data_IF_429464578033
#
_entry.id   IF_429464578033
#
_cell.length_a   1.000
_cell.length_b   1.000
_cell.length_c   1.000
_cell.angle_alpha   90.00
_cell.angle_beta   90.00
_cell.angle_gamma   90.00
#
_symmetry.space_group_name_H-M   'P 1'
#
loop_
_entity.id
_entity.type
_entity.pdbx_description
1 polymer ?
#
# COMPACT_ATOMS: atom_id res chain seq x y z
N UNK A 1 -23.38 -25.78 51.17
CA UNK A 1 -21.57 -25.55 51.19
C UNK A 1 -21.13 -25.92 49.77
N UNK A 2 -21.97 -25.85 48.42
CA UNK A 2 -21.20 -25.87 47.06
C UNK A 2 -21.36 -25.23 45.56
N UNK A 3 -22.44 -24.49 46.21
CA UNK A 3 -22.82 -23.60 44.92
C UNK A 3 -22.21 -22.16 44.81
N UNK A 4 -21.25 -21.66 45.53
CA UNK A 4 -20.41 -20.48 45.32
C UNK A 4 -19.15 -20.91 44.67
N UNK A 5 -18.63 -22.13 45.00
CA UNK A 5 -16.93 -22.55 44.63
C UNK A 5 -17.47 -23.16 42.83
N UNK A 6 -18.36 -23.95 42.31
CA UNK A 6 -18.16 -24.14 40.95
C UNK A 6 -18.34 -22.64 40.20
N UNK A 7 -18.83 -21.88 40.44
CA UNK A 7 -18.70 -20.41 39.88
C UNK A 7 -17.96 -19.65 39.44
N UNK A 8 -17.02 -20.20 40.79
CA UNK A 8 -15.56 -19.28 40.60
C UNK A 8 -14.58 -20.28 39.96
N UNK A 9 -14.46 -21.88 40.04
CA UNK A 9 -13.76 -22.43 39.36
C UNK A 9 -14.26 -22.17 37.53
N UNK A 10 -15.61 -22.37 37.29
CA UNK A 10 -16.21 -21.92 35.53
C UNK A 10 -15.79 -20.38 35.75
N UNK A 11 -15.75 -19.35 36.13
CA UNK A 11 -15.28 -18.06 35.90
C UNK A 11 -13.61 -17.96 35.50
N UNK A 12 -12.83 -19.03 35.98
CA UNK A 12 -11.74 -19.27 35.95
C UNK A 12 -10.92 -19.90 34.66
N UNK A 13 -11.99 -20.34 34.21
CA UNK A 13 -11.90 -21.60 33.23
C UNK A 13 -12.08 -20.76 31.35
N UNK A 14 -12.98 -19.94 31.89
CA UNK A 14 -13.51 -18.71 31.13
C UNK A 14 -12.42 -17.67 30.69
N UNK A 15 -11.97 -17.06 32.01
CA UNK A 15 -11.12 -16.25 31.85
C UNK A 15 -9.18 -16.95 31.22
N UNK A 16 -9.28 -18.01 31.44
CA UNK A 16 -8.41 -19.29 31.16
C UNK A 16 -8.23 -18.93 29.25
N UNK A 17 -9.55 -19.07 28.54
CA UNK A 17 -9.60 -19.28 27.27
C UNK A 17 -9.51 -17.69 26.26
N UNK A 18 -8.90 -17.25 26.86
CA UNK A 18 -7.89 -15.99 26.33
C UNK A 18 -6.81 -16.15 26.31
N UNK A 19 -6.49 -17.13 25.27
CA UNK A 19 -5.14 -17.82 25.24
C UNK A 19 -4.44 -16.31 24.36
N UNK A 20 -3.34 -15.29 25.92
CA UNK A 20 -2.23 -14.31 25.21
C UNK A 20 -1.94 -15.69 23.48
N UNK A 21 -2.50 -15.11 22.74
CA UNK A 21 -1.09 -15.55 21.55
C UNK A 21 0.36 -15.28 22.05
N UNK A 22 0.56 -16.42 22.10
CA UNK A 22 2.11 -16.28 22.38
C UNK A 22 2.70 -15.75 21.59
N UNK A 23 3.95 -14.87 21.03
CA UNK A 23 4.58 -14.41 20.37
C UNK A 23 5.25 -15.61 19.40
N UNK A 24 5.54 -16.89 19.73
CA UNK A 24 5.66 -18.10 18.74
C UNK A 24 4.63 -18.19 18.01
N UNK A 25 3.56 -18.13 18.56
CA UNK A 25 1.89 -18.65 17.78
C UNK A 25 1.76 -17.61 16.73
N UNK A 26 2.40 -16.66 17.12
CA UNK A 26 1.92 -14.75 16.31
C UNK A 26 2.62 -14.89 15.00
N UNK A 27 4.13 -15.27 14.95
CA UNK A 27 5.38 -15.72 14.04
C UNK A 27 4.63 -17.12 13.13
N UNK A 28 4.60 -17.58 13.93
CA UNK A 28 3.73 -19.39 13.40
C UNK A 28 2.80 -18.76 12.27
N UNK A 29 1.77 -18.00 12.68
CA UNK A 29 0.64 -17.44 11.52
C UNK A 29 1.32 -16.39 10.67
N UNK A 30 2.03 -15.77 11.37
CA UNK A 30 2.61 -14.47 9.89
C UNK A 30 3.15 -15.67 8.98
N UNK A 31 4.44 -16.67 9.46
CA UNK A 31 4.90 -17.76 8.07
C UNK A 31 3.91 -18.38 7.28
N UNK A 32 2.79 -18.95 8.05
CA UNK A 32 1.71 -19.53 6.98
C UNK A 32 1.09 -18.27 5.97
N UNK A 33 0.76 -17.00 6.15
CA UNK A 33 0.14 -16.61 6.15
C UNK A 33 0.88 -15.60 4.62
N UNK A 34 2.20 -15.40 4.97
CA UNK A 34 3.12 -14.88 4.27
C UNK A 34 3.44 -16.52 3.02
N UNK A 35 3.36 -17.50 3.67
CA UNK A 35 3.82 -18.85 2.55
C UNK A 35 2.65 -18.63 1.90
N UNK A 36 0.97 -18.62 1.82
CA UNK A 36 0.18 -18.31 1.33
C UNK A 36 -0.28 -17.02 0.46
N UNK A 37 0.63 -15.97 0.82
CA UNK A 37 0.37 -15.09 -0.37
C UNK A 37 1.36 -15.21 -1.24
N UNK A 38 2.79 -15.96 -1.01
CA UNK A 38 3.75 -16.33 -1.68
C UNK A 38 3.42 -17.07 -2.73
N UNK A 39 2.22 -18.35 -2.31
CA UNK A 39 1.81 -19.10 -3.56
C UNK A 39 0.95 -18.39 -4.39
N UNK A 40 0.01 -17.80 -3.82
CA UNK A 40 -0.63 -16.86 -4.78
C UNK A 40 0.23 -15.78 -5.78
N UNK A 41 0.95 -15.14 -5.25
CA UNK A 41 2.12 -14.78 -6.11
C UNK A 41 2.37 -14.95 -7.19
N UNK A 42 2.97 -16.34 -7.10
CA UNK A 42 3.47 -17.19 -7.98
C UNK A 42 2.55 -17.78 -9.21
N UNK A 43 1.20 -17.86 -8.72
CA UNK A 43 0.10 -18.66 -9.45
C UNK A 43 0.01 -16.80 -10.34
N UNK A 44 -0.29 -16.11 -9.89
CA UNK A 44 -0.47 -14.82 -10.03
C UNK A 44 -0.24 -14.62 -11.70
N UNK A 45 1.70 -14.96 -11.41
CA UNK A 45 2.46 -14.35 -12.36
C UNK A 45 2.49 -15.59 -13.28
N UNK A 46 2.01 -17.14 -13.31
CA UNK A 46 2.04 -17.96 -13.99
C UNK A 46 1.03 -17.73 -15.35
N UNK A 47 -0.27 -17.07 -14.35
CA UNK A 47 -1.51 -16.51 -14.82
C UNK A 47 -0.64 -15.45 -16.11
N UNK A 48 -0.34 -14.61 -15.52
CA UNK A 48 -0.07 -12.79 -16.20
C UNK A 48 1.05 -13.27 -17.41
N UNK A 49 2.11 -14.67 -17.10
CA UNK A 49 3.02 -14.76 -17.77
C UNK A 49 2.62 -15.59 -19.14
N UNK A 50 1.59 -16.10 -19.04
CA UNK A 50 1.14 -16.14 -20.10
C UNK A 50 0.38 -15.21 -21.20
N UNK A 51 0.03 -13.98 -20.57
CA UNK A 51 -0.40 -12.86 -21.49
C UNK A 51 0.71 -11.37 -21.52
N UNK A 52 2.02 -12.62 -21.20
CA UNK A 52 3.18 -10.92 -21.08
C UNK A 52 3.50 -10.11 -22.14
N UNK A 53 3.18 -10.73 -23.17
CA UNK A 53 3.39 -9.59 -24.87
C UNK A 53 2.04 -8.57 -24.92
N UNK A 54 0.96 -8.90 -24.39
CA UNK A 54 -0.21 -8.01 -23.89
C UNK A 54 0.09 -6.84 -23.07
N UNK A 55 0.28 -7.57 -22.24
CA UNK A 55 0.68 -6.55 -20.80
C UNK A 55 2.11 -5.83 -21.12
N UNK A 56 3.01 -6.46 -21.76
CA UNK A 56 3.90 -5.50 -22.45
C UNK A 56 3.78 -4.40 -23.31
N UNK A 57 2.67 -4.63 -24.37
CA UNK A 57 2.36 -3.81 -25.18
C UNK A 57 1.14 -2.58 -24.31
N UNK A 58 0.48 -3.38 -23.50
CA UNK A 58 -0.52 -2.39 -22.40
C UNK A 58 0.91 -1.12 -21.79
N UNK A 59 1.77 -1.55 -21.61
CA UNK A 59 3.00 -1.17 -20.48
C UNK A 59 3.67 0.01 -21.26
N UNK A 60 3.70 0.05 -23.03
CA UNK A 60 3.88 0.70 -23.86
C UNK A 60 3.31 2.22 -24.22
N UNK A 61 1.91 1.89 -24.12
CA UNK A 61 1.06 2.95 -24.38
C UNK A 61 1.29 4.25 -24.13
N UNK A 62 1.84 4.36 -22.87
CA UNK A 62 2.15 6.12 -22.17
C UNK A 62 3.07 6.51 -22.65
N UNK A 63 4.12 6.07 -22.56
CA UNK A 63 5.36 6.14 -23.68
C UNK A 63 5.62 6.80 -25.54
N UNK A 64 4.91 5.44 -25.88
CA UNK A 64 4.48 5.71 -27.57
C UNK A 64 3.76 7.05 -27.33
N UNK A 65 2.83 7.14 -27.18
CA UNK A 65 1.91 8.76 -27.10
C UNK A 65 2.47 9.77 -27.25
N UNK A 66 4.13 9.82 -26.24
CA UNK A 66 5.04 10.84 -26.25
C UNK A 66 6.12 10.85 -26.78
N UNK A 67 6.17 9.89 -27.39
CA UNK A 67 7.33 9.69 -28.42
C UNK A 67 7.28 10.44 -29.62
N UNK A 68 8.45 11.08 -30.28
CA UNK A 68 8.39 11.41 -31.72
C UNK A 68 7.85 10.25 -32.68
N UNK A 69 7.53 10.47 -33.86
CA UNK A 69 6.90 9.36 -34.55
C UNK A 69 8.18 8.88 -35.38
N UNK A 70 8.86 7.42 -35.76
CA UNK A 70 9.68 6.72 -35.78
C UNK A 70 10.56 6.49 -34.84
N UNK A 71 10.08 6.64 -33.51
CA UNK A 71 11.29 6.52 -32.34
C UNK A 71 10.67 4.97 -31.59
N UNK A 72 12.01 4.40 -31.41
CA UNK A 72 11.87 2.92 -30.33
C UNK A 72 13.09 2.68 -29.64
N UNK A 73 12.35 1.70 -28.53
CA UNK A 73 13.08 1.84 -27.48
C UNK A 73 14.18 0.53 -28.45
N UNK A 74 15.50 1.09 -27.34
CA UNK A 74 16.56 0.04 -27.19
C UNK A 74 16.76 -0.76 -26.56
N UNK A 75 17.55 -2.19 -26.45
CA UNK A 75 17.86 -3.03 -25.70
C UNK A 75 19.06 -3.10 -26.18
N UNK A 76 20.43 -2.83 -24.76
CA UNK A 76 21.41 -3.26 -25.51
C UNK A 76 22.18 -4.64 -24.60
N UNK A 77 21.04 -5.42 -23.74
CA UNK A 77 21.69 -6.67 -22.99
C UNK A 77 20.74 -7.58 -24.16
N UNK A 78 21.47 -8.77 -24.69
CA UNK A 78 20.29 -9.67 -24.81
C UNK A 78 19.64 -10.44 -24.23
N UNK A 79 19.62 -10.86 -22.71
CA UNK A 79 18.39 -11.24 -22.02
C UNK A 79 17.47 -9.92 -21.39
N UNK A 80 17.66 -9.03 -22.07
CA UNK A 80 16.93 -7.76 -21.49
C UNK A 80 15.41 -7.43 -21.87
N UNK A 81 15.38 -8.34 -23.03
CA UNK A 81 13.91 -8.57 -23.13
C UNK A 81 12.87 -10.02 -22.54
N UNK A 82 13.39 -10.48 -22.66
CA UNK A 82 13.25 -11.54 -21.68
C UNK A 82 12.70 -10.99 -20.12
N UNK A 83 13.69 -10.30 -19.36
CA UNK A 83 13.75 -9.80 -18.17
C UNK A 83 12.97 -9.33 -17.97
N UNK A 84 12.38 -8.94 -18.81
CA UNK A 84 11.68 -7.24 -19.14
C UNK A 84 10.15 -7.97 -19.27
N UNK A 85 9.79 -8.71 -20.12
CA UNK A 85 8.47 -9.94 -19.84
C UNK A 85 8.46 -10.63 -18.30
N UNK A 86 9.31 -10.92 -17.89
CA UNK A 86 8.99 -11.94 -16.34
C UNK A 86 8.82 -10.51 -15.30
N UNK A 87 9.61 -9.45 -15.39
CA UNK A 87 9.13 -8.18 -14.55
C UNK A 87 7.56 -7.75 -14.34
N UNK A 88 7.53 -7.45 -15.92
CA UNK A 88 6.05 -6.88 -16.13
C UNK A 88 4.96 -7.84 -15.73
N UNK A 89 4.75 -9.56 -15.98
CA UNK A 89 4.01 -10.36 -16.00
C UNK A 89 4.09 -11.00 -14.27
N UNK A 90 5.28 -10.37 -13.73
CA UNK A 90 5.46 -11.10 -11.99
C UNK A 90 4.53 -9.54 -11.01
N UNK A 91 4.83 -8.19 -11.97
CA UNK A 91 4.39 -7.21 -11.02
C UNK A 91 2.59 -7.12 -11.37
N UNK A 92 2.18 -7.12 -12.47
CA UNK A 92 0.30 -7.84 -13.15
C UNK A 92 0.28 -8.98 -12.45
N UNK A 93 0.75 -9.98 -12.20
CA UNK A 93 0.35 -11.07 -11.22
C UNK A 93 0.32 -10.50 -9.64
N UNK A 94 1.07 -9.70 -9.23
CA UNK A 94 0.82 -9.04 -7.85
C UNK A 94 -0.68 -8.38 -7.94
N UNK A 95 -1.09 -7.34 -8.90
CA UNK A 95 -2.13 -6.72 -8.86
C UNK A 95 -3.45 -7.92 -9.19
N UNK A 96 -3.36 -8.50 -9.81
CA UNK A 96 -4.49 -9.92 -10.14
C UNK A 96 -4.97 -10.34 -8.82
N UNK A 97 -3.66 -11.24 -7.95
CA UNK A 97 -3.99 -11.58 -6.85
C UNK A 97 -3.72 -11.22 -5.32
N UNK A 98 -3.79 -9.25 -5.88
CA UNK A 98 -3.94 -8.30 -4.69
C UNK A 98 -4.90 -8.40 -3.22
N UNK A 99 -6.56 -9.00 -4.13
CA UNK A 99 -7.61 -9.17 -3.13
C UNK A 99 -7.00 -10.14 -2.32
N UNK A 100 -6.21 -11.23 -2.69
CA UNK A 100 -6.23 -12.60 -1.56
C UNK A 100 -4.72 -12.19 -0.91
N UNK A 101 -4.12 -11.17 -1.34
CA UNK A 101 -2.63 -10.72 -0.08
C UNK A 101 -3.24 -9.85 0.27
N UNK A 102 -4.28 -8.59 0.32
CA UNK A 102 -4.58 -8.00 1.20
C UNK A 102 -5.41 -9.22 1.93
N UNK A 103 -6.43 -9.88 1.91
CA UNK A 103 -7.33 -10.83 3.10
C UNK A 103 -6.43 -11.51 3.70
N UNK A 104 -5.22 -11.91 3.37
CA UNK A 104 -3.91 -12.37 4.32
C UNK A 104 -3.58 -11.67 4.89
N UNK A 105 -3.15 -10.61 4.91
CA UNK A 105 -2.18 -8.85 5.70
C UNK A 105 -3.89 -8.82 6.55
N UNK A 106 -4.99 -8.36 6.18
CA UNK A 106 -5.96 -8.10 7.21
C UNK A 106 -6.37 -8.99 8.43
N UNK A 107 -6.28 -10.53 7.62
CA UNK A 107 -6.36 -11.54 8.85
C UNK A 107 -5.09 -11.68 9.75
N UNK A 108 -4.19 -11.18 9.27
CA UNK A 108 -3.07 -10.85 10.53
C UNK A 108 -3.21 -10.17 11.50
N UNK A 109 -3.38 -8.74 11.08
CA UNK A 109 -4.14 -7.63 11.59
C UNK A 109 -5.09 -8.18 12.75
N UNK A 110 -6.05 -8.55 12.26
CA UNK A 110 -7.50 -9.20 12.88
C UNK A 110 -7.30 -9.39 14.31
N UNK A 111 -6.18 -10.12 14.94
CA UNK A 111 -6.67 -10.45 16.49
C UNK A 111 -6.20 -8.91 17.38
N UNK A 112 -5.82 -8.07 16.49
CA UNK A 112 -6.20 -6.60 17.18
C UNK A 112 -7.55 -6.37 17.57
N UNK A 113 -8.40 -6.49 16.47
CA UNK A 113 -9.48 -6.17 16.57
C UNK A 113 -10.57 -6.65 17.11
N UNK A 114 -11.85 -6.06 17.52
CA UNK A 114 -13.05 -7.09 18.32
C UNK A 114 -13.49 -7.96 17.32
N UNK A 115 -14.25 -9.25 17.81
CA UNK A 115 -14.70 -9.97 17.81
C UNK A 115 -16.17 -10.09 16.66
N UNK A 116 -16.78 -8.57 17.01
CA UNK A 116 -17.47 -7.81 15.85
C UNK A 116 -17.36 -7.36 15.14
N UNK A 117 -15.74 -6.99 14.46
CA UNK A 117 -15.12 -6.01 13.55
C UNK A 117 -14.56 -7.71 12.79
N UNK A 118 -14.77 -8.70 12.56
CA UNK A 118 -13.87 -9.92 12.15
C UNK A 118 -15.07 -9.71 11.16
N UNK A 119 -16.29 -9.60 10.89
CA UNK A 119 -17.01 -10.11 9.71
C UNK A 119 -16.65 -8.97 8.61
N UNK A 120 -16.07 -7.75 8.69
CA UNK A 120 -15.45 -6.60 7.46
C UNK A 120 -14.24 -7.10 7.47
N UNK A 121 -13.59 -8.22 7.48
CA UNK A 121 -12.10 -8.29 6.96
C UNK A 121 -12.04 -8.77 5.33
N UNK A 122 -13.53 -9.20 5.25
CA UNK A 122 -13.16 -9.58 3.47
C UNK A 122 -13.72 -8.41 2.62
N UNK A 123 -15.21 -7.01 3.00
CA UNK A 123 -14.77 -5.87 2.50
C UNK A 123 -13.48 -5.20 2.18
N UNK A 124 -12.97 -4.92 3.77
CA UNK A 124 -12.21 -4.17 3.91
C UNK A 124 -10.74 -4.55 3.09
N UNK A 125 -10.56 -6.12 2.90
CA UNK A 125 -9.58 -6.66 1.63
C UNK A 125 -9.88 -6.33 0.20
N UNK A 126 -11.20 -5.97 0.01
CA UNK A 126 -11.79 -5.91 -1.46
C UNK A 126 -11.16 -4.29 -1.46
N UNK A 127 -11.49 -4.04 -0.04
CA UNK A 127 -11.41 -2.35 -0.41
C UNK A 127 -10.02 -1.33 -0.94
N UNK A 128 -8.79 -2.40 0.02
CA UNK A 128 -7.36 -2.45 -0.02
C UNK A 128 -7.35 -2.87 -1.38
N UNK A 129 -7.89 -3.52 -2.32
CA UNK A 129 -7.34 -4.21 -3.43
C UNK A 129 -7.96 -3.18 -4.68
N UNK A 130 -8.76 -2.60 -4.38
CA UNK A 130 -9.60 -1.25 -4.84
C UNK A 130 -8.52 -0.09 -4.96
N UNK A 131 -8.32 0.44 -3.55
CA UNK A 131 -7.05 1.50 -3.52
C UNK A 131 -5.90 0.95 -3.97
N UNK A 132 -5.40 -0.13 -3.92
CA UNK A 132 -4.20 -0.37 -4.53
C UNK A 132 -4.33 -0.49 -6.43
N UNK A 133 -5.16 -1.22 -6.66
CA UNK A 133 -5.16 -1.21 -8.38
C UNK A 133 -5.35 0.69 -8.64
N UNK A 134 -6.26 1.47 -8.18
CA UNK A 134 -6.97 2.55 -8.43
C UNK A 134 -5.24 3.31 -8.30
N UNK A 135 -4.37 3.57 -7.34
CA UNK A 135 -3.09 3.65 -7.08
C UNK A 135 -2.10 3.77 -8.35
N UNK A 136 -2.50 2.42 -8.95
CA UNK A 136 -1.39 2.08 -10.14
C UNK A 136 -2.10 2.85 -11.17
N UNK A 137 -3.76 2.55 -11.68
CA UNK A 137 -4.44 3.10 -12.32
C UNK A 137 -4.11 4.73 -12.43
N UNK A 138 -3.56 5.21 -11.32
CA UNK A 138 -3.23 6.73 -10.87
C UNK A 138 -2.07 7.25 -11.90
N UNK A 139 -1.10 5.93 -11.60
CA UNK A 139 0.46 6.14 -11.70
C UNK A 139 0.44 6.08 -13.44
N UNK A 140 -0.61 5.16 -13.82
CA UNK A 140 -0.31 5.08 -15.28
C UNK A 140 -1.00 5.53 -16.10
N UNK A 141 -2.44 5.94 -15.74
CA UNK A 141 -2.74 7.25 -16.97
C UNK A 141 -2.78 8.85 -15.90
N UNK A 142 -2.36 9.26 -14.76
CA UNK A 142 -1.86 10.55 -14.95
C UNK A 142 -0.29 11.00 -14.71
N UNK A 143 0.41 9.70 -14.09
CA UNK A 143 2.22 10.80 -13.67
C UNK A 143 2.74 9.79 -14.94
N UNK A 144 2.12 8.77 -15.20
CA UNK A 144 3.19 8.37 -16.60
C UNK A 144 3.19 9.76 -17.64
N UNK A 145 2.32 10.23 -18.25
CA UNK A 145 2.33 11.35 -19.43
C UNK A 145 2.98 12.15 -18.79
N UNK A 146 2.66 12.67 -17.54
CA UNK A 146 3.50 14.04 -17.50
C UNK A 146 4.56 13.93 -17.28
N UNK A 147 5.03 12.55 -16.37
CA UNK A 147 6.83 12.23 -16.23
C UNK A 147 7.67 12.43 -18.02
N UNK A 148 7.04 11.52 -18.63
CA UNK A 148 7.56 10.94 -19.67
C UNK A 148 7.76 12.22 -21.00
N UNK A 149 6.07 12.81 -21.12
CA UNK A 149 5.86 14.44 -21.51
C UNK A 149 7.44 15.64 -21.50
N UNK A 150 7.89 15.09 -19.71
CA UNK A 150 8.53 16.15 -19.28
C UNK A 150 10.08 16.02 -19.66
N UNK A 151 10.38 14.28 -19.42
CA UNK A 151 11.61 14.19 -19.67
C UNK A 151 11.79 14.22 -21.47
N UNK A 152 10.72 13.99 -22.20
CA UNK A 152 10.90 14.11 -24.11
C UNK A 152 10.84 14.95 -24.47
N UNK A 153 10.41 16.06 -23.67
CA UNK A 153 10.53 17.92 -23.72
C UNK A 153 12.32 18.20 -23.82
N UNK A 154 12.84 17.72 -23.52
CA UNK A 154 14.43 18.18 -23.48
C UNK A 154 15.35 17.07 -25.10
N UNK A 155 14.50 16.63 -25.99
CA UNK A 155 14.98 16.21 -27.38
C UNK A 155 14.79 17.90 -27.99
N UNK A 156 15.30 17.82 -28.47
CA UNK A 156 15.80 18.50 -30.02
C UNK A 156 16.11 17.99 -31.39
N UNK A 157 16.79 19.06 -31.79
CA UNK A 157 16.95 18.20 -33.35
C UNK A 157 18.91 17.45 -33.55
N UNK A 158 19.46 18.15 -32.41
CA UNK A 158 20.69 16.92 -31.88
C UNK A 158 20.71 16.39 -30.92
N UNK A 159 19.60 16.39 -30.20
CA UNK A 159 19.28 15.10 -28.83
C UNK A 159 17.84 14.07 -29.10
N UNK A 160 18.37 13.00 -29.76
CA UNK A 160 17.06 11.98 -30.03
C UNK A 160 17.00 11.28 -28.92
N UNK A 161 15.66 11.06 -28.15
CA UNK A 161 15.65 10.39 -27.43
C UNK A 161 16.11 9.02 -27.92
N UNK A 162 16.31 8.07 -27.30
CA UNK A 162 16.46 6.53 -27.38
C UNK A 162 16.24 5.46 -26.10
N UNK A 163 14.71 5.71 -25.74
CA UNK A 163 15.03 5.03 -23.89
C UNK A 163 15.20 3.59 -24.13
N UNK A 164 16.42 3.30 -22.89
CA UNK A 164 16.31 1.93 -22.50
C UNK A 164 15.20 1.72 -22.59
N UNK A 165 15.00 0.00 -22.85
CA UNK A 165 13.62 -1.34 -22.78
C UNK A 165 13.89 -1.43 -20.91
N UNK A 166 14.99 -1.54 -20.46
CA UNK A 166 15.19 -1.77 -18.86
C UNK A 166 14.87 -1.02 -18.28
N UNK A 167 15.38 0.14 -18.58
CA UNK A 167 15.25 1.40 -17.89
C UNK A 167 13.53 2.16 -17.52
N UNK A 168 12.87 2.24 -18.59
CA UNK A 168 11.86 2.27 -18.89
C UNK A 168 10.89 1.63 -18.19
N UNK A 169 10.84 -0.23 -18.49
CA UNK A 169 10.36 -0.86 -17.51
C UNK A 169 10.23 -0.60 -16.28
N UNK A 170 11.48 -0.91 -16.14
CA UNK A 170 12.33 -0.49 -14.11
C UNK A 170 11.29 0.13 -13.63
N UNK A 171 11.57 1.56 -14.43
CA UNK A 171 10.93 2.69 -13.70
C UNK A 171 9.70 2.31 -13.41
N UNK A 172 8.99 2.18 -14.56
CA UNK A 172 7.32 1.91 -14.70
C UNK A 172 7.10 1.31 -14.03
N UNK A 173 7.83 -0.03 -13.85
CA UNK A 173 6.45 -1.18 -12.51
C UNK A 173 7.29 -0.60 -11.25
N UNK A 174 8.39 0.03 -11.06
CA UNK A 174 8.53 0.71 -9.29
C UNK A 174 7.34 1.45 -9.20
N UNK A 175 6.77 2.36 -10.28
CA UNK A 175 6.08 3.75 -10.14
C UNK A 175 5.11 3.10 -9.70
N UNK A 176 4.13 2.16 -10.40
CA UNK A 176 2.88 1.30 -10.49
C UNK A 176 3.00 0.66 -8.98
N UNK A 177 3.76 -0.35 -8.84
CA UNK A 177 3.64 -0.87 -7.21
C UNK A 177 3.97 0.48 -6.16
N UNK A 178 4.95 1.49 -6.50
CA UNK A 178 4.63 2.78 -5.28
C UNK A 178 3.11 3.17 -5.33
N UNK A 179 2.89 3.63 -6.24
CA UNK A 179 1.67 4.41 -6.04
C UNK A 179 0.14 3.33 -5.33
N UNK A 180 0.16 2.31 -6.02
CA UNK A 180 -0.64 1.39 -5.08
C UNK A 180 -0.68 0.97 -3.92
N UNK A 181 0.78 1.15 -3.15
CA UNK A 181 0.95 0.67 -1.92
C UNK A 181 0.73 2.39 -1.29
N UNK A 182 1.14 3.31 -1.59
CA UNK A 182 0.93 4.82 -1.66
C UNK A 182 -0.65 4.96 -1.12
N UNK A 183 -1.22 4.52 -2.07
CA UNK A 183 -2.65 4.92 -1.94
C UNK A 183 -4.03 3.85 -0.93
N UNK A 184 -2.65 2.89 -0.07
CA UNK A 184 -3.45 2.11 1.09
C UNK A 184 -3.17 3.17 2.41
N UNK A 185 -2.64 4.20 2.10
CA UNK A 185 -2.54 5.35 3.42
C UNK A 185 -3.24 5.49 4.20
N UNK A 186 -4.77 6.14 3.37
CA UNK A 186 -5.59 6.67 3.81
C UNK A 186 -6.40 5.74 4.91
N UNK A 187 -6.19 4.02 4.10
CA UNK A 187 -6.72 2.82 4.61
C UNK A 187 -6.21 2.27 5.95
N UNK A 188 -4.73 2.75 5.97
CA UNK A 188 -4.30 2.35 6.72
C UNK A 188 -4.23 3.19 8.44
N UNK A 189 -4.63 4.71 7.89
CA UNK A 189 -4.83 5.52 8.78
C UNK A 189 -5.75 5.47 9.58
N UNK A 190 -7.11 4.87 8.67
CA UNK A 190 -8.28 5.02 8.99
C UNK A 190 -8.09 3.76 9.87
N UNK A 191 -7.23 2.45 9.68
CA UNK A 191 -7.42 1.24 10.79
C UNK A 191 -6.34 2.03 12.21
N UNK A 192 -5.38 2.76 12.04
CA UNK A 192 -4.43 3.32 13.06
C UNK A 192 -5.65 4.10 14.02
N UNK A 193 -6.94 4.76 13.56
CA UNK A 193 -7.50 5.53 13.96
C UNK A 193 -8.70 4.74 14.84
N UNK A 194 -9.19 4.09 13.92
CA UNK A 194 -10.32 2.91 14.94
C UNK A 194 -9.63 2.27 15.70
N UNK A 195 -8.23 1.69 16.25
CA UNK A 195 -7.63 1.60 17.08
C UNK A 195 -7.34 2.36 18.10
N UNK A 196 -7.28 3.51 17.95
CA UNK A 196 -7.49 4.69 18.84
C UNK A 196 -5.72 5.04 18.85
N UNK A 197 -4.81 4.44 17.94
CA UNK A 197 -3.40 4.54 17.72
C UNK A 197 -3.25 6.20 17.75
N UNK A 198 -3.68 6.45 16.25
CA UNK A 198 -3.53 7.68 16.07
C UNK A 198 -4.94 8.80 16.33
N UNK A 199 -4.88 10.34 16.09
CA UNK A 199 -5.87 11.33 16.56
C UNK A 199 -5.44 12.10 15.31
N UNK A 200 -6.72 12.97 14.66
CA UNK A 200 -6.39 14.01 13.30
C UNK A 200 -5.53 15.07 13.52
N UNK A 201 -6.04 15.27 15.51
CA UNK A 201 -4.87 16.42 15.99
C UNK A 201 -3.30 15.73 16.06
N UNK A 202 -2.70 14.90 16.29
CA UNK A 202 -1.99 14.11 16.07
C UNK A 202 -0.94 14.32 15.08
N UNK A 203 -1.86 13.94 13.57
CA UNK A 203 -1.65 13.91 12.71
C UNK A 203 -1.18 15.24 11.73
N UNK A 204 -2.38 16.09 12.17
CA UNK A 204 -1.84 17.62 11.95
C UNK A 204 -0.87 18.42 12.18
N UNK A 205 -0.63 17.80 13.56
CA UNK A 205 0.82 18.25 14.36
C UNK A 205 2.52 17.95 13.36
N UNK A 206 1.70 16.24 12.57
CA UNK A 206 3.30 15.88 11.68
C UNK A 206 3.18 16.37 10.56
N UNK A 207 1.77 17.18 10.08
CA UNK A 207 1.87 17.22 8.35
C UNK A 207 3.59 17.46 7.90
N UNK A 208 4.40 18.45 8.43
CA UNK A 208 6.01 18.89 8.19
C UNK A 208 6.53 17.65 8.11
N UNK A 209 6.37 16.80 9.24
CA UNK A 209 6.89 15.18 8.64
C UNK A 209 6.55 14.25 7.73
N UNK A 210 5.49 14.37 7.65
CA UNK A 210 4.95 13.79 6.38
C UNK A 210 4.96 14.30 4.91
N UNK A 211 4.96 15.60 4.48
CA UNK A 211 5.26 16.56 3.23
C UNK A 211 7.20 16.48 3.50
N UNK A 212 8.26 16.24 3.99
CA UNK A 212 9.16 15.89 4.39
C UNK A 212 9.48 14.73 3.55
N UNK A 213 8.53 13.75 4.02
CA UNK A 213 8.57 12.02 4.09
C UNK A 213 8.00 12.13 2.31
N UNK A 214 7.33 12.51 1.89
CA UNK A 214 6.94 12.52 0.43
C UNK A 214 7.57 13.15 -0.54
N UNK A 215 8.90 13.90 -0.17
CA UNK A 215 9.67 14.34 -0.67
C UNK A 215 10.74 13.64 -1.06
N UNK A 216 11.38 12.60 0.35
CA UNK A 216 11.91 11.79 0.29
C UNK A 216 11.70 10.58 -0.20
N UNK A 217 10.11 10.09 -0.41
CA UNK A 217 9.55 9.26 -0.99
C UNK A 217 9.87 9.00 -2.75
N UNK A 218 9.42 10.49 -2.93
CA UNK A 218 9.55 11.02 -4.47
C UNK A 218 11.11 10.89 -4.80
N UNK A 219 12.07 11.69 -4.35
CA UNK A 219 13.55 11.20 -4.48
C UNK A 219 13.89 9.90 -5.08
N UNK A 220 13.72 8.72 -4.44
CA UNK A 220 13.67 7.32 -4.36
C UNK A 220 13.05 6.60 -5.19
N UNK A 221 11.95 7.09 -6.09
CA UNK A 221 11.17 7.02 -7.35
C UNK A 221 11.63 7.66 -8.19
N UNK A 222 12.04 8.73 -7.76
CA UNK A 222 12.08 9.52 -9.49
C UNK A 222 13.53 9.98 -9.65
N UNK A 223 14.63 10.44 -10.74
CA UNK A 223 15.47 10.55 -10.69
C UNK A 223 15.99 12.07 -9.99
N UNK A 224 16.96 12.27 -9.67
CA UNK A 224 17.13 13.57 -8.68
C UNK A 224 17.27 14.78 -9.89
N UNK A 225 15.90 14.94 -10.02
CA UNK A 225 15.21 16.53 -10.40
C UNK A 225 14.43 16.65 -9.77
N UNK A 226 14.54 18.53 -9.55
CA UNK A 226 13.58 19.10 -8.77
C UNK A 226 11.86 19.17 -9.25
N UNK A 227 11.98 18.93 -10.34
CA UNK A 227 10.44 18.83 -11.20
C UNK A 227 9.86 17.79 -11.21
N UNK A 228 10.44 16.35 -11.32
CA UNK A 228 9.50 15.31 -11.16
C UNK A 228 9.43 14.81 -9.55
N UNK A 229 10.10 15.34 -8.42
CA UNK A 229 10.28 15.13 -7.49
C UNK A 229 9.05 15.63 -6.56
N UNK A 230 8.60 17.38 -7.08
CA UNK A 230 7.89 18.03 -7.14
C UNK A 230 6.35 17.40 -7.54
N UNK A 231 6.33 16.99 -9.06
CA UNK A 231 5.17 16.29 -9.34
C UNK A 231 4.51 15.17 -8.99
N UNK A 232 5.93 14.68 -8.32
CA UNK A 232 5.38 12.97 -7.60
C UNK A 232 5.38 13.27 -5.88
N UNK A 233 5.41 14.22 -5.09
CA UNK A 233 5.32 14.50 -4.20
C UNK A 233 3.94 15.24 -3.86
N UNK A 234 3.39 15.39 -4.51
CA UNK A 234 1.99 16.51 -4.33
C UNK A 234 1.36 15.06 -4.37
N UNK A 235 1.12 14.25 -5.11
CA UNK A 235 -0.51 13.64 -4.96
C UNK A 235 -0.11 12.72 -3.43
N UNK A 236 1.57 12.33 -2.36
CA UNK A 236 1.43 12.32 -1.44
C UNK A 236 0.74 12.72 -0.19
N UNK A 237 1.19 14.19 -0.75
CA UNK A 237 0.45 14.93 0.37
C UNK A 237 -0.76 14.90 0.06
N UNK A 238 -1.85 14.91 -0.99
CA UNK A 238 -2.86 15.07 -0.82
C UNK A 238 -3.56 14.14 -0.25
N UNK A 239 -2.87 12.20 -0.64
CA UNK A 239 -3.27 11.41 0.04
C UNK A 239 -3.17 11.53 1.57
N UNK A 240 -2.09 12.33 2.43
CA UNK A 240 -1.97 12.18 3.53
C UNK A 240 -2.84 13.08 4.09
N UNK A 241 -3.12 14.15 3.38
CA UNK A 241 -4.50 15.51 3.91
C UNK A 241 -6.07 14.66 3.79
N UNK A 242 -5.99 13.90 2.98
CA UNK A 242 -7.37 12.77 2.86
C UNK A 242 -7.36 11.86 3.73
N UNK A 243 -5.76 11.79 4.43
CA UNK A 243 -6.13 10.46 5.40
C UNK A 243 -5.95 11.02 6.76
N UNK A 244 -6.00 12.16 6.76
CA UNK A 244 -6.53 13.54 7.98
C UNK A 244 -7.79 13.38 8.39
N UNK A 245 -8.92 13.75 6.97
CA UNK A 245 -10.22 14.03 6.81
C UNK A 245 -10.56 12.60 7.29
N UNK A 246 -10.40 11.63 7.18
CA UNK A 246 -10.76 9.80 6.90
C UNK A 246 -10.67 9.51 8.69
N UNK A 247 -9.36 9.78 9.21
CA UNK A 247 -9.62 10.00 10.65
C UNK A 247 -10.49 10.67 11.51
N UNK A 248 -10.72 11.68 11.19
CA UNK A 248 -11.41 13.05 11.53
C UNK A 248 -12.95 12.29 12.15
N UNK A 249 -13.64 11.49 10.59
CA UNK A 249 -14.91 11.00 10.43
C UNK A 249 -15.05 9.62 11.11
N UNK A 250 -13.94 9.05 11.20
CA UNK A 250 -13.51 7.22 11.48
C UNK A 250 -13.08 6.90 12.84
N UNK A 251 -12.52 7.89 13.48
CA UNK A 251 -11.61 7.53 14.85
C UNK A 251 -12.56 7.81 15.64
N UNK A 252 -11.67 7.27 16.72
CA UNK A 252 -12.59 7.16 18.16
C UNK A 252 -12.68 8.39 18.91
N UNK A 253 -13.25 8.75 19.16
CA UNK A 253 -13.10 10.02 20.38
C UNK A 253 -12.55 10.03 21.58
N UNK A 254 -11.30 10.46 21.68
CA UNK A 254 -10.76 9.94 23.06
C UNK A 254 -11.29 10.11 24.11
N UNK A 255 -12.10 9.63 25.21
CA UNK A 255 -12.59 10.19 26.17
C UNK A 255 -11.70 11.71 26.67
N UNK A 256 -12.21 12.66 26.91
CA UNK A 256 -11.59 13.01 28.27
C UNK A 256 -11.11 12.57 29.31
N UNK A 257 -9.63 12.96 29.51
CA UNK A 257 -9.13 12.01 30.90
C UNK A 257 -9.69 13.06 31.72
N UNK A 258 -10.13 12.38 32.69
CA UNK A 258 -10.54 12.61 33.78
C UNK A 258 -9.66 13.71 34.51
N UNK A 259 -10.67 14.69 34.51
CA UNK A 259 -9.71 15.78 35.63
C UNK A 259 -9.43 15.70 36.58
N UNK A 260 -8.56 16.49 37.31
CA UNK A 260 -7.57 15.94 38.77
C UNK A 260 -8.66 15.75 40.05
N UNK A 261 -9.56 17.16 39.59
CA UNK A 261 -11.32 16.97 40.12
C UNK A 261 -11.69 15.60 40.36
N UNK A 262 -11.71 14.79 39.38
CA UNK A 262 -12.51 13.80 39.41
C UNK A 262 -11.76 12.58 40.12
N UNK A 263 -10.44 12.71 39.71
CA UNK A 263 -9.46 11.48 40.77
C UNK A 263 -9.53 11.87 42.29
N UNK A 264 -9.97 12.98 42.78
CA UNK A 264 -9.75 13.35 44.10
C UNK A 264 -11.23 12.69 44.69
N UNK A 265 -12.68 13.24 44.30
CA UNK A 265 -13.80 12.77 44.81
C UNK A 265 -13.46 10.84 44.30
N UNK A 266 -13.10 10.16 43.74
CA UNK A 266 -12.87 9.05 43.95
C UNK A 266 -12.28 7.83 44.97
N UNK A 267 -11.32 8.98 45.70
CA UNK A 267 -10.57 8.63 46.80
C UNK A 267 -11.30 8.56 48.18
N UNK A 268 -12.67 9.32 48.06
CA UNK A 268 -13.31 10.01 49.15
C UNK A 268 -14.59 8.84 49.23
#
# INVERSE_FOLDING_TARGET
MNATTQNTEQQKDVAGELKEMTLMDHLGELRSRLTRSAVAAVLGFLICYAFSKQLFGIMMLPLMEVMPPESTLIFTGLPEAFFTYVKTAFVAGLFLVSPYIFYQIWQFIAPGLYEHERKYMIPIAAISALFFISGALFGYYIVFPFGFEFFMGYADEMIRPMPSLREYFSFSLKLLLAFGVIFELPLFIFFLARLGLVTPASLRKKRKYAILLSFVVAAILTPPDGITQILMSGPLIILYEISIYVAHFFGKKKKPKPTDDEEEDAKQ
#
